data_IF_237374970904
#
_entry.id   IF_237374970904
#
_cell.length_a   1.000
_cell.length_b   1.000
_cell.length_c   1.000
_cell.angle_alpha   90.00
_cell.angle_beta   90.00
_cell.angle_gamma   90.00
#
_symmetry.space_group_name_H-M   'P 1'
#
loop_
_entity.id
_entity.type
_entity.pdbx_description
1 polymer ?
#
# COMPACT_ATOMS: atom_id res chain seq x y z
N UNK A 1 -16.35 -8.99 22.51
CA UNK A 1 -16.96 -8.46 21.44
C UNK A 1 -15.34 -8.86 20.81
N UNK A 2 -15.22 -9.64 19.72
CA UNK A 2 -13.33 -9.44 19.47
C UNK A 2 -13.26 -8.08 18.58
N UNK A 3 -12.11 -7.36 19.12
CA UNK A 3 -11.57 -6.69 17.97
C UNK A 3 -11.01 -7.36 17.01
N UNK A 4 -11.70 -7.15 15.52
CA UNK A 4 -10.59 -7.58 14.41
C UNK A 4 -10.02 -6.81 13.95
N UNK A 5 -8.91 -7.21 14.01
CA UNK A 5 -7.65 -5.86 13.19
C UNK A 5 -6.93 -6.69 12.38
N UNK A 6 -7.27 -5.29 11.31
CA UNK A 6 -7.08 -5.99 9.93
C UNK A 6 -5.77 -5.71 9.82
N UNK A 7 -4.78 -6.12 9.27
CA UNK A 7 -3.50 -5.87 8.67
C UNK A 7 -3.16 -5.96 7.50
N UNK A 8 -2.18 -4.60 6.83
CA UNK A 8 -2.50 -4.75 5.39
C UNK A 8 -0.10 -4.70 5.35
N UNK A 9 0.06 -5.73 4.47
CA UNK A 9 1.56 -5.77 4.64
C UNK A 9 1.96 -5.99 3.31
N UNK A 10 3.49 -6.14 3.55
CA UNK A 10 4.25 -6.43 1.97
C UNK A 10 4.25 -8.05 2.11
N UNK A 11 3.71 -8.64 1.08
CA UNK A 11 3.67 -9.94 0.92
C UNK A 11 4.67 -10.39 -0.16
N UNK A 12 4.97 -11.83 -0.12
CA UNK A 12 6.20 -12.50 -1.22
C UNK A 12 5.47 -11.57 -2.65
N UNK A 13 4.72 -12.00 -2.59
CA UNK A 13 3.98 -11.75 -4.70
C UNK A 13 3.35 -10.39 -4.22
N UNK A 14 3.44 -9.61 -3.21
CA UNK A 14 2.53 -8.08 -3.54
C UNK A 14 1.93 -8.07 -2.35
N UNK A 15 0.93 -6.90 -2.19
CA UNK A 15 -0.21 -6.49 -0.98
C UNK A 15 -1.02 -7.07 -0.24
N UNK A 16 -0.79 -7.41 0.95
CA UNK A 16 -2.21 -8.32 1.14
C UNK A 16 -2.42 -8.07 2.47
N UNK A 17 -4.06 -7.69 2.34
CA UNK A 17 -4.62 -7.32 3.95
C UNK A 17 -5.21 -8.72 4.32
N UNK A 18 -5.57 -8.58 5.54
CA UNK A 18 -6.38 -9.88 5.98
C UNK A 18 -6.20 -9.31 8.15
N UNK A 19 -6.15 -10.63 8.24
CA UNK A 19 -6.26 -10.60 9.86
C UNK A 19 -5.13 -11.76 9.81
N UNK A 20 -4.53 -11.52 11.27
CA UNK A 20 -3.79 -12.21 11.76
C UNK A 20 -3.47 -12.82 13.17
N UNK A 21 -3.20 -14.56 12.63
CA UNK A 21 -3.08 -15.51 14.06
C UNK A 21 -2.57 -15.31 14.63
N UNK A 22 -1.06 -15.01 14.30
CA UNK A 22 -0.37 -14.20 15.30
C UNK A 22 0.82 -13.61 14.56
N UNK A 23 1.92 -12.50 15.59
CA UNK A 23 2.51 -11.70 14.87
C UNK A 23 3.37 -11.87 13.79
N UNK A 24 3.08 -13.39 12.95
CA UNK A 24 4.04 -13.87 12.09
C UNK A 24 3.73 -14.51 11.35
N UNK A 25 1.52 -14.47 11.92
CA UNK A 25 1.21 -15.38 10.69
C UNK A 25 -0.04 -15.16 10.30
N UNK A 26 -0.32 -15.06 9.29
CA UNK A 26 -2.00 -14.58 8.70
C UNK A 26 -2.89 -15.79 9.02
N UNK A 27 -4.07 -15.37 9.75
CA UNK A 27 -5.32 -16.79 9.59
C UNK A 27 -5.70 -16.63 8.24
N UNK A 28 -5.83 -15.19 7.48
CA UNK A 28 -6.42 -15.01 6.17
C UNK A 28 -5.83 -13.90 5.32
N UNK A 29 -5.61 -13.97 4.68
CA UNK A 29 -5.15 -12.66 3.31
C UNK A 29 -5.54 -12.77 2.19
N UNK A 30 -5.95 -11.26 1.61
CA UNK A 30 -6.15 -11.51 0.38
C UNK A 30 -5.01 -10.37 -0.14
N UNK A 31 -5.21 -10.84 -1.57
CA UNK A 31 -4.07 -9.75 -2.63
C UNK A 31 -4.79 -8.71 -3.11
N UNK A 32 -4.41 -7.18 -2.23
CA UNK A 32 -5.26 -5.77 -2.46
C UNK A 32 -4.26 -5.08 -2.78
N UNK A 33 -3.12 -5.71 -4.42
CA UNK A 33 -2.46 -5.27 -4.75
C UNK A 33 -2.88 -3.82 -5.75
N UNK A 34 -3.42 -4.05 -6.53
CA UNK A 34 -3.91 -3.26 -7.49
C UNK A 34 -5.04 -2.02 -6.38
N UNK A 35 -5.52 -2.67 -5.34
CA UNK A 35 -6.74 -1.89 -4.58
C UNK A 35 -6.17 -0.88 -3.61
N UNK A 36 -4.89 -1.68 -3.43
CA UNK A 36 -4.07 -0.51 -2.32
C UNK A 36 -3.07 0.72 -3.57
N UNK A 37 -2.26 -0.25 -4.34
CA UNK A 37 -1.98 0.96 -5.66
C UNK A 37 -2.77 2.39 -5.52
N UNK A 38 -4.25 1.40 -6.20
CA UNK A 38 -4.80 2.71 -6.33
C UNK A 38 -5.38 3.53 -5.32
N UNK A 39 -6.07 3.06 -4.42
CA UNK A 39 -5.83 4.12 -3.17
C UNK A 39 -4.69 4.99 -2.56
N UNK A 40 -3.72 4.87 -2.96
CA UNK A 40 -2.31 5.56 -2.57
C UNK A 40 -2.48 6.37 -3.42
N UNK A 41 -2.32 6.19 -5.03
CA UNK A 41 -2.45 7.14 -6.03
C UNK A 41 -3.84 7.99 -5.93
N UNK A 42 -5.05 7.73 -5.26
CA UNK A 42 -5.68 8.66 -5.23
C UNK A 42 -5.57 9.37 -3.80
N UNK A 43 -5.31 9.41 -2.58
CA UNK A 43 -4.80 9.91 -1.59
C UNK A 43 -3.70 10.81 -2.18
N UNK A 44 -2.62 10.25 -3.45
CA UNK A 44 -1.49 11.71 -3.55
C UNK A 44 -2.17 12.66 -4.46
N UNK A 45 -3.08 12.22 -5.63
CA UNK A 45 -3.69 13.19 -6.17
C UNK A 45 -4.52 14.25 -5.57
N UNK A 46 -5.55 13.44 -4.38
CA UNK A 46 -6.52 14.35 -4.26
C UNK A 46 -5.54 15.46 -2.69
N UNK A 47 -4.66 14.63 -2.37
CA UNK A 47 -4.55 15.67 -0.83
C UNK A 47 -3.48 16.39 -1.19
N UNK A 48 -2.11 14.82 -1.36
CA UNK A 48 -0.50 16.03 -1.19
C UNK A 48 0.38 16.03 -2.62
N UNK A 49 0.21 15.18 -3.47
CA UNK A 49 0.63 14.68 -4.56
C UNK A 49 2.22 14.22 -4.34
N UNK A 50 2.79 14.43 -3.39
CA UNK A 50 3.71 13.45 -2.83
C UNK A 50 3.67 13.24 -1.37
N UNK A 51 4.29 12.29 -0.98
CA UNK A 51 4.69 11.91 0.55
C UNK A 51 6.31 11.52 0.87
N UNK A 52 6.70 11.88 1.55
CA UNK A 52 7.92 11.95 2.01
C UNK A 52 8.11 10.68 2.93
N UNK A 53 8.94 10.14 3.11
CA UNK A 53 8.99 9.10 4.08
C UNK A 53 10.42 8.24 4.24
N UNK A 54 10.44 7.59 5.25
CA UNK A 54 11.59 6.85 5.31
C UNK A 54 11.44 5.33 5.71
N UNK A 55 12.47 4.74 5.21
CA UNK A 55 12.46 3.60 5.07
C UNK A 55 13.97 2.60 4.74
N UNK A 56 13.53 1.91 5.96
CA UNK A 56 15.54 1.32 6.67
C UNK A 56 16.47 2.32 6.33
N UNK A 57 16.08 3.43 6.94
CA UNK A 57 16.88 4.25 7.00
C UNK A 57 17.69 5.07 6.34
N UNK A 58 16.75 5.04 5.22
CA UNK A 58 16.50 5.78 3.72
C UNK A 58 15.50 6.48 3.80
N UNK A 59 16.14 7.63 3.42
CA UNK A 59 14.58 8.80 2.66
C UNK A 59 14.13 8.45 1.45
N UNK A 60 12.84 8.53 1.40
CA UNK A 60 12.20 8.42 -0.17
C UNK A 60 11.38 9.52 -0.33
N UNK A 61 10.68 9.58 -1.61
CA UNK A 61 9.77 10.10 -1.46
C UNK A 61 9.00 9.36 -3.01
N UNK A 62 7.32 9.60 -2.63
CA UNK A 62 6.23 8.54 -3.12
C UNK A 62 5.76 9.96 -3.73
N UNK A 63 5.23 9.98 -5.34
CA UNK A 63 4.33 10.46 -5.89
C UNK A 63 3.84 9.82 -7.38
N UNK A 64 2.66 10.45 -7.32
CA UNK A 64 2.29 9.95 -8.33
C UNK A 64 2.58 11.02 -9.68
N UNK A 65 3.08 10.53 -10.75
CA UNK A 65 2.76 11.39 -11.93
C UNK A 65 2.22 10.99 -13.49
N UNK A 66 1.57 11.64 -14.06
CA UNK A 66 0.52 11.21 -15.16
C UNK A 66 1.97 11.10 -16.62
N UNK A 67 1.78 9.51 -16.97
CA UNK A 67 2.06 9.30 -18.09
C UNK A 67 1.69 9.31 -18.90
N UNK A 68 2.52 10.70 -19.69
CA UNK A 68 2.32 10.81 -21.08
C UNK A 68 2.45 10.28 -22.21
N UNK A 69 1.25 9.99 -22.53
CA UNK A 69 1.09 9.41 -23.87
C UNK A 69 1.61 10.06 -24.94
N UNK A 70 3.07 9.20 -25.43
CA UNK A 70 3.45 10.01 -26.76
C UNK A 70 2.85 9.66 -27.78
N UNK A 71 1.57 10.12 -28.04
CA UNK A 71 1.37 9.49 -29.55
C UNK A 71 2.01 10.23 -30.31
N UNK A 72 2.72 9.38 -31.27
CA UNK A 72 3.47 9.86 -32.29
C UNK A 72 3.09 10.18 -33.28
#
# INVERSE_FOLDING_TARGET
>A
MSNTVYHVGLGFAGIYAGTLKNPNEWRNKSDVTNEALDSVAGYLLTHEKELHFSYKEKRYVLKVVEEQDEAD
#
